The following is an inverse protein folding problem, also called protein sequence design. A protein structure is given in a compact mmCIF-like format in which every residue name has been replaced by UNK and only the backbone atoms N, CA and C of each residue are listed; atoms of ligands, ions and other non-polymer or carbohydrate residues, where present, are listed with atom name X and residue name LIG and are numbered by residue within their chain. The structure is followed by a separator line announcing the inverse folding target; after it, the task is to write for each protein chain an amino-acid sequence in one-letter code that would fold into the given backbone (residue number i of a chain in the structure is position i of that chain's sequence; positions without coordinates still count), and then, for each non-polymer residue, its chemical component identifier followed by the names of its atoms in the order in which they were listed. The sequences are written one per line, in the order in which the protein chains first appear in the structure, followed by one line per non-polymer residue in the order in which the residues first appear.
data_IF_621999305611
#
_entry.id   IF_621999305611
#
_cell.length_a   1.000
_cell.length_b   1.000
_cell.length_c   1.000
_cell.angle_alpha   90.00
_cell.angle_beta   90.00
_cell.angle_gamma   90.00
#
_symmetry.space_group_name_H-M   'P 1'
#
loop_
_entity.id
_entity.type
_entity.pdbx_description
1 polymer ?
#
# COMPACT_ATOMS: atom_id res chain seq x y z
N UNK A 1 -19.88 20.96 -17.80
CA UNK A 1 -18.28 19.94 -16.92
C UNK A 1 -19.03 19.53 -15.87
N UNK A 2 -19.15 17.94 -15.85
CA UNK A 2 -19.82 17.04 -15.09
C UNK A 2 -19.51 17.19 -13.67
N UNK A 3 -20.64 17.77 -12.70
CA UNK A 3 -20.35 17.84 -11.28
C UNK A 3 -19.92 16.59 -10.60
N UNK A 4 -20.24 15.06 -11.22
CA UNK A 4 -19.04 14.27 -10.68
C UNK A 4 -17.54 14.22 -11.05
N UNK A 5 -17.55 14.57 -12.05
CA UNK A 5 -15.85 14.82 -12.55
C UNK A 5 -14.91 15.81 -11.84
N UNK A 6 -15.60 17.13 -11.44
CA UNK A 6 -15.03 18.10 -10.24
C UNK A 6 -14.96 17.35 -8.88
N UNK A 7 -15.88 16.87 -8.58
CA UNK A 7 -15.86 15.78 -7.23
C UNK A 7 -14.75 14.99 -6.89
N UNK A 8 -14.42 14.40 -7.82
CA UNK A 8 -13.54 13.33 -8.17
C UNK A 8 -12.40 14.35 -8.06
N UNK A 9 -11.94 15.21 -8.87
CA UNK A 9 -10.96 15.67 -8.75
C UNK A 9 -10.46 16.54 -8.00
N UNK A 10 -11.10 16.89 -7.06
CA UNK A 10 -11.23 17.71 -5.88
C UNK A 10 -10.84 16.65 -4.50
N UNK A 11 -11.41 15.36 -4.80
CA UNK A 11 -11.13 14.33 -3.65
C UNK A 11 -9.90 14.26 -3.65
N UNK A 12 -9.07 13.72 -4.79
CA UNK A 12 -7.91 13.30 -5.26
C UNK A 12 -7.32 14.44 -5.18
N UNK A 13 -6.93 16.05 -5.25
CA UNK A 13 -6.03 16.43 -4.88
C UNK A 13 -6.05 16.82 -3.25
N UNK A 14 -7.33 16.59 -2.88
CA UNK A 14 -7.39 16.94 -1.22
C UNK A 14 -6.51 15.31 -0.82
N UNK A 15 -6.91 14.62 -0.78
CA UNK A 15 -6.26 13.35 -0.76
C UNK A 15 -4.61 13.32 -0.44
N UNK A 16 -3.92 13.21 -2.36
CA UNK A 16 -3.17 13.50 -2.16
C UNK A 16 -2.00 15.08 -1.06
N UNK A 17 -2.97 16.18 -1.12
CA UNK A 17 -2.00 17.62 -0.07
C UNK A 17 -2.31 16.57 1.45
N UNK A 18 -3.36 16.00 2.22
CA UNK A 18 -3.31 15.09 3.01
C UNK A 18 -2.47 14.48 3.65
N UNK A 19 -2.33 13.25 2.48
CA UNK A 19 -0.80 12.47 2.54
C UNK A 19 0.37 12.94 2.84
N UNK A 20 0.86 14.35 1.39
CA UNK A 20 1.86 14.62 1.35
C UNK A 20 2.39 15.06 2.58
N UNK A 21 1.21 16.27 3.18
CA UNK A 21 1.23 16.77 4.19
C UNK A 21 1.71 16.36 5.25
N UNK A 22 0.81 14.84 5.72
CA UNK A 22 1.35 14.15 6.97
C UNK A 22 2.71 13.45 6.58
N UNK A 23 3.04 13.11 5.64
CA UNK A 23 4.29 12.53 5.77
C UNK A 23 5.01 13.94 6.03
N UNK A 24 5.48 14.86 5.50
CA UNK A 24 6.22 16.27 5.79
C UNK A 24 6.29 16.58 7.14
N UNK A 25 5.05 16.81 7.58
CA UNK A 25 4.75 16.96 8.70
C UNK A 25 5.82 16.55 9.80
N UNK A 26 5.79 15.31 9.69
CA UNK A 26 7.09 14.78 10.61
C UNK A 26 6.02 13.54 11.13
N UNK A 27 7.03 12.76 12.30
CA UNK A 27 6.69 11.50 12.84
C UNK A 27 5.59 11.51 13.25
N UNK A 28 4.97 12.20 14.04
CA UNK A 28 3.55 11.86 14.92
C UNK A 28 2.46 12.17 13.19
N UNK A 29 2.39 13.42 12.01
CA UNK A 29 1.50 13.32 11.55
C UNK A 29 1.29 12.08 10.72
N UNK A 30 2.22 11.63 10.48
CA UNK A 30 2.67 10.26 9.30
C UNK A 30 2.19 8.63 10.05
N UNK A 31 2.71 8.75 11.21
CA UNK A 31 2.09 7.67 12.00
C UNK A 31 0.59 7.46 12.40
N UNK A 32 -0.27 8.57 12.96
CA UNK A 32 -1.06 8.56 12.94
C UNK A 32 -1.86 8.38 11.66
N UNK A 33 -1.16 8.91 10.39
CA UNK A 33 -2.05 8.65 9.12
C UNK A 33 -1.91 7.13 8.91
N UNK A 34 -1.08 6.98 8.54
CA UNK A 34 -0.73 5.35 8.23
C UNK A 34 -1.13 4.32 9.10
N UNK A 35 -1.50 4.61 10.87
CA UNK A 35 -2.04 3.84 11.17
C UNK A 35 -3.42 3.97 11.04
N UNK A 36 -4.06 4.64 10.79
CA UNK A 36 -5.43 4.99 10.72
C UNK A 36 -6.04 4.32 8.93
N UNK A 37 -4.94 4.77 8.21
CA UNK A 37 -5.20 3.63 6.88
C UNK A 37 -4.83 2.77 6.80
N UNK A 38 -4.29 1.82 7.68
CA UNK A 38 -3.86 0.75 8.30
C UNK A 38 -5.25 0.23 8.65
N UNK A 39 -6.01 0.42 9.67
CA UNK A 39 -6.84 -0.02 10.24
C UNK A 39 -7.96 0.01 9.22
N UNK A 40 -8.14 1.06 8.60
CA UNK A 40 -9.68 1.01 7.61
C UNK A 40 -9.54 0.17 6.40
N UNK A 41 -8.04 0.05 5.84
CA UNK A 41 -8.06 -1.04 4.78
C UNK A 41 -8.29 -2.69 5.30
N UNK A 42 -7.59 -2.47 6.31
CA UNK A 42 -7.69 -4.07 6.96
C UNK A 42 -9.39 -4.03 7.36
N UNK A 43 -10.23 -2.85 7.53
CA UNK A 43 -11.62 -3.09 8.37
C UNK A 43 -12.27 -3.56 7.11
N UNK A 44 -11.95 -2.94 5.76
CA UNK A 44 -13.11 -2.95 4.35
C UNK A 44 -12.61 -4.21 3.73
N UNK A 45 -11.08 -4.90 4.14
CA UNK A 45 -10.41 -6.05 3.37
C UNK A 45 -11.41 -7.08 4.24
N UNK A 46 -11.83 -7.39 5.39
CA UNK A 46 -12.11 -8.05 6.34
C UNK A 46 -13.70 -8.24 5.82
N UNK A 47 -14.26 -6.67 5.53
CA UNK A 47 -15.91 -6.21 5.65
C UNK A 47 -16.04 -7.49 3.90
N UNK A 48 -15.36 -7.00 2.52
CA UNK A 48 -15.29 -7.78 1.61
C UNK A 48 -15.68 -9.15 1.94
N UNK A 49 -13.93 -9.75 2.31
CA UNK A 49 -14.70 -11.22 2.67
C UNK A 49 -15.56 -11.77 2.85
N UNK A 50 -16.10 -10.99 4.70
CA UNK A 50 -17.25 -11.59 5.30
C UNK A 50 -18.79 -11.50 4.56
N UNK A 51 -18.67 -10.59 3.54
CA UNK A 51 -19.50 -10.70 2.14
C UNK A 51 -19.66 -11.63 0.98
N UNK A 52 -18.89 -11.88 0.73
CA UNK A 52 -18.22 -12.86 0.00
C UNK A 52 -18.97 -14.18 0.18
N UNK A 53 -19.19 -14.61 1.63
CA UNK A 53 -19.13 -15.91 2.26
C UNK A 53 -17.97 -16.62 2.20
N UNK A 54 -17.09 -15.79 1.78
CA UNK A 54 -16.00 -17.07 1.81
C UNK A 54 -15.21 -17.59 3.25
N UNK A 55 -15.07 -16.63 4.08
CA UNK A 55 -15.08 -16.37 5.49
C UNK A 55 -15.97 -15.33 6.21
N UNK A 56 -15.44 -15.46 7.74
CA UNK A 56 -16.22 -15.01 8.36
C UNK A 56 -15.22 -14.45 9.92
N UNK A 57 -14.31 -13.49 9.31
CA UNK A 57 -13.01 -12.68 10.00
C UNK A 57 -13.20 -11.77 10.95
N UNK A 58 -12.63 -12.32 12.31
CA UNK A 58 -12.94 -11.13 13.11
C UNK A 58 -12.18 -9.82 12.53
N UNK A 59 -13.19 -8.83 12.21
CA UNK A 59 -12.64 -7.36 11.51
C UNK A 59 -11.47 -6.53 12.65
N UNK A 60 -12.70 -6.58 14.18
CA UNK A 60 -11.53 -6.22 15.13
C UNK A 60 -10.73 -6.18 15.30
N UNK A 61 -10.45 -7.33 16.15
CA UNK A 61 -9.02 -7.96 16.18
C UNK A 61 -7.94 -8.00 15.15
N UNK A 62 -8.77 -8.34 14.24
CA UNK A 62 -7.22 -8.22 12.80
C UNK A 62 -7.57 -6.94 12.49
N UNK A 63 -7.79 -5.64 12.52
CA UNK A 63 -7.35 -4.33 12.81
C UNK A 63 -6.92 -4.12 13.85
N UNK A 64 -7.09 -4.26 15.06
CA UNK A 64 -5.92 -4.19 16.59
C UNK A 64 -4.93 -4.77 16.17
N UNK A 65 -5.06 -6.34 15.25
CA UNK A 65 -3.44 -6.80 15.59
C UNK A 65 -2.48 -5.67 14.30
N UNK A 66 -3.43 -5.48 13.36
CA UNK A 66 -2.15 -5.03 12.25
C UNK A 66 -2.05 -3.47 12.61
N UNK A 67 -3.13 -2.88 13.25
CA UNK A 67 -2.34 -1.20 13.85
C UNK A 67 -0.99 -1.74 14.85
N UNK A 68 -1.25 -2.83 16.11
CA UNK A 68 -0.28 -3.08 16.70
C UNK A 68 1.00 -3.61 16.04
N UNK A 69 0.78 -3.87 15.22
CA UNK A 69 2.06 -4.55 14.34
C UNK A 69 2.78 -3.19 13.83
N UNK A 70 1.85 -2.21 13.18
CA UNK A 70 2.20 -0.89 12.33
C UNK A 70 3.24 -0.19 13.68
N UNK A 71 2.39 -0.41 14.83
CA UNK A 71 3.23 0.90 15.90
C UNK A 71 4.21 0.06 16.40
N UNK A 72 4.16 -1.34 16.80
CA UNK A 72 5.81 -1.92 16.94
C UNK A 72 6.62 -1.62 15.91
N UNK A 73 6.18 -1.93 14.46
CA UNK A 73 7.57 -1.40 13.33
C UNK A 73 8.12 0.19 13.86
N UNK A 74 6.93 0.85 13.83
CA UNK A 74 7.21 2.20 14.25
C UNK A 74 7.66 2.21 15.43
N UNK A 75 8.25 2.15 16.62
CA UNK A 75 8.56 2.03 17.85
C UNK A 75 10.56 1.07 17.60
N UNK A 76 10.00 -0.20 17.16
CA UNK A 76 11.62 -0.58 16.78
C UNK A 76 12.24 0.24 15.91
N UNK A 77 11.92 1.03 14.75
CA UNK A 77 12.45 1.66 13.59
C UNK A 77 13.16 3.24 14.36
N UNK A 78 12.33 3.37 15.53
CA UNK A 78 12.89 4.49 16.74
C UNK A 78 14.16 4.28 17.09
N UNK A 79 13.65 3.16 18.64
CA UNK A 79 14.71 2.28 19.34
C UNK A 79 14.63 0.87 19.04
N UNK A 80 16.13 0.84 18.40
CA UNK A 80 16.51 -0.53 17.63
C UNK A 80 17.04 -1.26 18.88
N UNK A 81 16.51 -2.57 18.88
CA UNK A 81 16.72 -3.76 20.05
C UNK A 81 15.70 -3.91 20.57
N UNK A 82 14.58 -3.26 20.58
CA UNK A 82 12.98 -3.61 21.81
C UNK A 82 12.45 -3.92 20.65
N UNK A 83 12.65 -5.93 20.60
CA UNK A 83 11.77 -6.84 19.95
C UNK A 83 11.00 -7.07 20.36
N UNK A 84 10.76 -6.91 22.09
CA UNK A 84 9.78 -7.52 23.02
C UNK A 84 8.66 -6.78 22.70
N UNK A 85 8.67 -5.95 22.62
CA UNK A 85 7.20 -4.75 21.99
C UNK A 85 6.30 -5.74 20.59
N UNK A 86 6.53 -6.83 20.29
CA UNK A 86 6.07 -7.75 19.49
C UNK A 86 5.03 -8.77 20.09
N UNK A 87 5.60 -8.78 21.53
CA UNK A 87 5.07 -9.94 22.03
C UNK A 87 3.41 -10.06 22.48
N UNK A 88 2.78 -8.78 22.80
CA UNK A 88 1.65 -8.58 22.72
C UNK A 88 1.10 -8.90 21.20
N UNK A 89 1.81 -8.41 20.35
CA UNK A 89 1.28 -8.89 18.92
C UNK A 89 0.84 -10.51 18.53
N UNK A 90 2.19 -11.30 19.24
CA UNK A 90 1.92 -12.57 18.86
C UNK A 90 0.91 -12.92 19.65
N UNK A 91 0.49 -12.53 21.11
CA UNK A 91 -0.82 -13.09 21.74
C UNK A 91 -2.16 -12.57 21.01
N UNK A 92 -2.14 -11.29 20.34
CA UNK A 92 -2.94 -11.28 19.11
C UNK A 92 -3.42 -12.56 18.58
N UNK A 93 -2.12 -12.86 17.24
CA UNK A 93 -2.51 -13.60 16.61
C UNK A 93 -2.73 -14.90 17.30
N UNK A 94 -2.21 -15.09 18.48
CA UNK A 94 -2.74 -16.65 18.78
C UNK A 94 -4.22 -16.07 19.12
N UNK A 95 -4.37 -15.32 19.88
CA UNK A 95 -6.02 -14.88 20.08
C UNK A 95 -6.74 -15.09 19.16
N UNK A 96 -6.68 -14.89 17.84
CA UNK A 96 -7.21 -15.18 16.01
C UNK A 96 -6.90 -16.45 15.99
N UNK A 97 -6.19 -17.10 16.61
CA UNK A 97 -6.26 -18.97 16.12
C UNK A 97 -6.94 -19.52 16.96
N UNK A 98 -6.89 -19.35 18.46
CA UNK A 98 -7.53 -19.67 19.35
C UNK A 98 -9.24 -19.52 19.30
N UNK A 99 -9.75 -18.22 18.78
CA UNK A 99 -10.83 -17.77 19.13
C UNK A 99 -11.73 -18.63 18.00
N UNK A 100 -11.08 -19.19 16.80
CA UNK A 100 -11.85 -19.57 15.81
C UNK A 100 -12.38 -21.31 16.60
N UNK A 101 -11.82 -22.00 17.38
CA UNK A 101 -12.53 -23.45 18.45
C UNK A 101 -13.61 -22.82 18.94
N UNK A 102 -13.55 -21.80 19.50
CA UNK A 102 -14.68 -21.48 20.27
C UNK A 102 -16.00 -21.28 19.40
N UNK A 103 -15.76 -20.57 18.27
CA UNK A 103 -16.90 -20.08 17.35
C UNK A 103 -18.24 -20.90 16.39
N UNK A 104 -17.32 -22.33 16.04
CA UNK A 104 -18.24 -23.17 15.62
C UNK A 104 -18.54 -23.06 14.12
N UNK A 105 -17.41 -22.11 13.49
CA UNK A 105 -17.73 -21.42 11.89
C UNK A 105 -17.81 -22.81 10.87
N UNK A 106 -18.02 -22.88 9.59
CA UNK A 106 -18.17 -23.46 9.02
C UNK A 106 -16.48 -23.71 8.47
N UNK A 107 -15.84 -22.74 8.16
CA UNK A 107 -14.39 -22.61 7.35
C UNK A 107 -13.27 -22.20 8.14
N UNK A 108 -13.08 -22.64 9.52
CA UNK A 108 -12.48 -21.90 10.39
C UNK A 108 -10.83 -21.98 9.65
N UNK A 109 -10.64 -22.48 8.79
CA UNK A 109 -9.46 -22.40 7.78
C UNK A 109 -9.60 -21.73 7.08
N UNK A 110 -10.31 -21.24 6.19
CA UNK A 110 -10.34 -20.01 5.42
C UNK A 110 -10.52 -18.26 6.56
N UNK A 111 -10.82 -18.80 7.57
CA UNK A 111 -10.73 -17.81 8.52
C UNK A 111 -9.53 -16.93 9.26
N UNK A 112 -8.71 -18.35 9.58
CA UNK A 112 -7.30 -17.83 9.00
C UNK A 112 -6.55 -17.36 8.28
N UNK A 113 -7.04 -18.05 7.28
CA UNK A 113 -5.94 -17.86 6.10
C UNK A 113 -6.42 -16.28 5.68
N UNK A 114 -7.47 -16.10 5.49
CA UNK A 114 -7.86 -14.27 5.39
C UNK A 114 -7.22 -13.12 6.72
N UNK A 115 -7.37 -13.82 7.74
CA UNK A 115 -6.99 -13.04 8.56
C UNK A 115 -5.97 -13.12 8.97
N UNK A 116 -5.29 -13.87 8.79
CA UNK A 116 -3.06 -13.75 8.32
C UNK A 116 -2.90 -13.30 6.85
N UNK A 117 -3.81 -13.50 5.69
CA UNK A 117 -3.38 -12.61 4.48
C UNK A 117 -3.71 -11.08 5.05
N UNK A 118 -4.44 -10.42 5.49
CA UNK A 118 -4.33 -9.32 5.92
C UNK A 118 -3.32 -8.74 6.96
N UNK A 119 -2.81 -9.54 7.51
CA UNK A 119 -1.80 -8.88 8.56
C UNK A 119 -0.70 -8.83 7.69
N UNK A 120 -0.15 -9.53 7.11
CA UNK A 120 1.00 -10.26 5.45
C UNK A 120 0.74 -8.97 4.25
N UNK A 121 -0.09 -9.02 4.02
CA UNK A 121 -0.51 -7.81 2.76
C UNK A 121 -0.64 -6.64 2.89
N UNK A 122 -1.21 -6.52 4.65
CA UNK A 122 -1.83 -4.68 4.35
C UNK A 122 -0.75 -4.33 5.42
N UNK A 123 -1.48 -4.96 6.80
CA UNK A 123 -0.15 -4.68 7.90
C UNK A 123 1.63 -4.42 7.81
N UNK A 124 1.92 -5.33 7.37
CA UNK A 124 3.49 -5.39 6.97
C UNK A 124 3.71 -4.68 6.14
N UNK A 125 2.89 -4.49 4.43
CA UNK A 125 3.46 -3.75 3.89
C UNK A 125 3.14 -1.87 4.03
N UNK A 126 2.53 -1.44 4.99
CA UNK A 126 1.94 -0.52 5.94
C UNK A 126 3.18 -0.73 6.82
N UNK A 127 3.69 -1.12 7.79
CA UNK A 127 4.60 -1.45 8.78
C UNK A 127 6.18 -1.30 7.98
N UNK A 128 6.38 -1.78 7.48
CA UNK A 128 7.39 -1.13 6.26
C UNK A 128 7.69 -0.11 6.12
N UNK A 129 6.64 0.89 6.06
CA UNK A 129 7.05 2.34 5.97
C UNK A 129 8.12 3.19 6.62
N UNK A 130 7.48 2.58 8.28
CA UNK A 130 8.33 2.92 9.38
C UNK A 130 9.64 2.84 9.16
N UNK A 131 10.01 1.43 8.78
CA UNK A 131 11.20 1.57 8.42
C UNK A 131 12.27 1.86 7.48
N UNK A 132 11.66 2.32 6.36
CA UNK A 132 12.14 3.32 5.26
C UNK A 132 12.20 4.88 5.56
N UNK A 133 11.42 5.11 6.94
CA UNK A 133 10.62 6.63 7.14
C UNK A 133 12.02 6.81 8.43
N UNK A 134 12.75 5.89 9.39
CA UNK A 134 14.03 6.02 10.19
C UNK A 134 14.93 5.68 9.67
N UNK A 135 15.75 6.17 9.18
CA UNK A 135 17.29 5.79 9.78
C UNK A 135 18.64 6.13 10.33
N UNK A 136 19.57 5.42 10.69
CA UNK A 136 20.29 5.62 11.39
C UNK A 136 21.40 6.68 11.08
N UNK A 137 21.50 7.50 11.21
CA UNK A 137 22.55 8.56 10.75
C UNK A 137 24.20 8.48 12.48
N UNK A 138 24.95 7.93 11.54
CA UNK A 138 26.03 7.38 11.61
C UNK A 138 25.90 6.40 13.17
N UNK A 139 27.30 6.11 12.94
CA UNK A 139 27.52 4.97 14.51
C UNK A 139 26.96 4.93 15.56
N UNK A 140 26.10 6.03 16.12
CA UNK A 140 25.62 6.35 17.05
C UNK A 140 24.09 6.02 16.79
N UNK A 141 23.60 5.00 17.73
CA UNK A 141 22.15 4.91 18.07
C UNK A 141 20.76 5.91 17.82
N UNK A 142 21.20 6.67 16.83
CA UNK A 142 20.23 7.85 16.85
C UNK A 142 19.83 8.15 15.93
N UNK A 143 18.39 7.43 15.40
CA UNK A 143 17.36 7.36 14.45
C UNK A 143 17.22 8.67 14.22
N UNK A 144 16.63 8.89 12.72
CA UNK A 144 16.23 10.18 12.58
C UNK A 144 14.91 9.85 11.52
N UNK A 145 14.34 11.14 11.80
CA UNK A 145 13.01 10.51 10.72
C UNK A 145 13.03 11.49 9.42
N UNK A 146 13.32 10.59 8.20
CA UNK A 146 13.41 11.20 6.62
C UNK A 146 12.14 10.92 6.19
N UNK A 147 11.19 12.26 6.10
CA UNK A 147 9.88 12.09 5.11
C UNK A 147 9.98 11.54 3.69
N UNK A 148 11.35 11.69 3.12
CA UNK A 148 11.47 11.64 1.59
C UNK A 148 11.70 10.16 1.31
N UNK A 149 12.01 9.47 2.02
CA UNK A 149 12.00 7.91 1.67
C UNK A 149 10.39 7.55 1.51
N UNK A 150 9.96 7.51 2.61
CA UNK A 150 8.45 7.38 2.26
C UNK A 150 7.49 8.09 1.27
N UNK A 151 7.81 9.33 0.86
CA UNK A 151 7.19 9.83 0.01
C UNK A 151 7.35 9.91 -1.69
N UNK A 152 8.96 9.14 -1.59
CA UNK A 152 9.84 8.61 -2.73
C UNK A 152 8.80 7.75 -3.25
N UNK A 153 8.32 6.52 -2.84
CA UNK A 153 7.23 5.40 -3.03
C UNK A 153 6.23 6.15 -3.85
N UNK A 154 5.33 6.78 -3.01
CA UNK A 154 4.05 7.40 -3.77
C UNK A 154 4.48 8.24 -5.29
N UNK A 155 5.76 9.21 -5.17
CA UNK A 155 6.10 9.50 -6.30
C UNK A 155 6.80 8.57 -7.32
N UNK A 156 7.15 7.72 -6.92
CA UNK A 156 7.90 6.91 -7.97
C UNK A 156 6.52 6.16 -8.76
N UNK A 157 4.81 5.77 -7.68
CA UNK A 157 4.08 4.81 -8.52
C UNK A 157 3.38 5.97 -8.64
N UNK A 158 3.12 7.31 -8.63
CA UNK A 158 2.05 8.03 -9.38
C UNK A 158 3.27 8.35 -10.55
N UNK A 159 4.27 8.66 -10.81
CA UNK A 159 5.03 8.66 -11.89
C UNK A 159 4.85 7.22 -12.71
N UNK A 160 4.90 6.15 -12.50
CA UNK A 160 4.70 4.97 -13.57
C UNK A 160 3.67 5.03 -13.54
N UNK A 161 2.21 5.15 -12.86
CA UNK A 161 1.13 4.74 -13.38
C UNK A 161 0.81 5.98 -14.66
N UNK A 162 1.24 6.87 -14.51
CA UNK A 162 1.21 8.09 -15.31
C UNK A 162 1.52 7.78 -16.33
N UNK A 163 3.37 7.32 -16.74
CA UNK A 163 3.99 7.08 -17.68
C UNK A 163 3.46 5.87 -18.63
N UNK A 164 3.17 4.64 -17.56
CA UNK A 164 2.83 3.64 -18.18
C UNK A 164 1.56 3.88 -18.70
N UNK A 165 0.31 4.87 -18.26
CA UNK A 165 -0.65 5.41 -19.17
C UNK A 165 -0.61 5.67 -20.32
N UNK A 166 0.40 6.86 -20.26
CA UNK A 166 0.68 7.51 -21.64
C UNK A 166 1.49 6.97 -22.83
N UNK A 167 1.95 5.87 -21.78
CA UNK A 167 3.43 5.44 -23.21
C UNK A 167 1.68 3.90 -23.77
N UNK A 168 1.50 3.38 -22.52
CA UNK A 168 -0.10 2.18 -22.99
C UNK A 168 -0.83 2.77 -24.01
N UNK A 169 -1.65 3.93 -23.85
CA UNK A 169 -2.15 4.65 -24.59
C UNK A 169 -1.67 4.86 -26.67
N UNK A 170 -0.45 4.96 -26.17
CA UNK A 170 0.03 5.47 -27.28
C UNK A 170 0.61 4.46 -28.17
N UNK A 171 1.39 3.57 -27.71
CA UNK A 171 2.10 2.37 -28.30
C UNK A 171 1.59 0.94 -27.58
N UNK A 172 0.58 0.88 -27.05
CA UNK A 172 0.13 -0.55 -26.36
C UNK A 172 -0.08 -1.26 -27.42
N UNK A 173 0.69 -2.32 -27.53
CA UNK A 173 -0.27 -3.75 -28.51
C UNK A 173 -0.17 -5.09 -27.75
N UNK A 174 0.89 -5.37 -26.91
CA UNK A 174 0.83 -6.69 -26.37
C UNK A 174 0.41 -6.34 -24.64
N UNK A 175 -0.68 -7.12 -24.65
CA UNK A 175 -0.94 -7.39 -23.60
C UNK A 175 -0.15 -7.81 -21.73
N UNK A 176 -0.02 -7.38 -20.62
CA UNK A 176 0.59 -8.11 -19.95
C UNK A 176 -0.22 -9.18 -19.38
N UNK A 177 -1.48 -8.94 -18.89
CA UNK A 177 -1.96 -10.27 -18.41
C UNK A 177 -3.75 -9.71 -18.48
N UNK A 178 -4.04 -10.31 -19.61
CA UNK A 178 -5.16 -10.14 -20.57
C UNK A 178 -6.11 -10.63 -19.74
N UNK A 179 -6.38 -11.41 -19.00
CA UNK A 179 -7.27 -12.27 -17.94
C UNK A 179 -7.22 -11.63 -16.64
N UNK A 180 -6.63 -10.99 -16.06
CA UNK A 180 -6.64 -10.45 -15.18
C UNK A 180 -6.84 -8.69 -14.97
N UNK A 181 -5.99 -8.05 -16.21
CA UNK A 181 -6.34 -6.83 -16.41
C UNK A 181 -5.91 -6.21 -17.86
N UNK A 182 -7.03 -6.68 -18.38
CA UNK A 182 -6.54 -6.50 -19.96
C UNK A 182 -6.33 -5.00 -20.93
N UNK A 183 -6.85 -4.05 -19.87
CA UNK A 183 -5.87 -2.51 -20.00
C UNK A 183 -4.32 -2.88 -20.00
N UNK A 184 -3.58 -3.07 -19.43
CA UNK A 184 -2.24 -3.10 -19.05
C UNK A 184 -1.56 -3.82 -20.25
N UNK A 185 -0.54 -3.24 -20.48
CA UNK A 185 0.27 -3.29 -21.91
C UNK A 185 1.94 -3.17 -21.43
N UNK A 186 2.57 -4.49 -22.10
CA UNK A 186 3.77 -4.97 -21.47
C UNK A 186 4.91 -3.08 -22.09
N UNK A 187 4.42 -2.26 -23.18
CA UNK A 187 4.88 -1.01 -23.81
C UNK A 187 4.48 -0.06 -22.66
N UNK A 188 3.50 -0.01 -21.90
CA UNK A 188 3.06 0.57 -20.88
C UNK A 188 3.75 0.59 -19.64
N UNK A 189 4.08 -1.16 -19.17
CA UNK A 189 5.15 -1.27 -18.24
C UNK A 189 6.28 -0.46 -18.67
N UNK A 190 7.01 -0.91 -19.38
CA UNK A 190 7.97 -0.57 -19.81
C UNK A 190 8.24 1.04 -19.85
N UNK A 191 7.43 2.10 -20.32
CA UNK A 191 7.26 3.18 -20.79
C UNK A 191 7.38 3.62 -18.93
N UNK A 192 6.22 3.07 -18.26
CA UNK A 192 6.51 3.38 -16.71
C UNK A 192 7.88 3.35 -15.94
N UNK A 193 8.28 2.54 -16.18
CA UNK A 193 9.78 2.00 -15.71
C UNK A 193 10.74 2.87 -16.34
N UNK A 194 10.45 3.76 -17.54
CA UNK A 194 11.62 4.87 -18.46
C UNK A 194 11.37 6.13 -17.37
N UNK A 195 9.63 6.49 -16.97
CA UNK A 195 9.56 7.86 -16.11
C UNK A 195 10.14 7.84 -14.51
N UNK A 196 10.17 6.50 -14.30
CA UNK A 196 10.51 6.51 -12.82
C UNK A 196 12.04 6.41 -12.96
N UNK A 197 12.40 6.14 -13.43
CA UNK A 197 13.85 6.24 -13.88
C UNK A 197 14.13 8.11 -13.68
N UNK A 198 13.82 8.51 -14.68
CA UNK A 198 13.80 9.33 -14.52
C UNK A 198 13.61 10.66 -13.74
N UNK A 199 12.51 10.22 -12.77
CA UNK A 199 12.11 10.68 -11.54
C UNK A 199 13.51 10.47 -10.48
N UNK A 200 13.90 9.07 -10.76
CA UNK A 200 15.06 8.50 -9.91
C UNK A 200 16.11 9.43 -9.90
N UNK A 201 16.63 9.78 -11.37
CA UNK A 201 17.76 10.73 -11.47
C UNK A 201 17.52 12.42 -10.86
N UNK A 202 16.14 12.81 -10.92
CA UNK A 202 15.84 14.12 -10.93
C UNK A 202 15.95 14.24 -8.93
N UNK A 203 15.28 13.20 -8.23
CA UNK A 203 15.25 13.07 -6.71
C UNK A 203 16.99 12.70 -6.41
N UNK A 204 17.30 12.01 -7.32
CA UNK A 204 19.46 11.84 -6.75
C UNK A 204 19.92 13.60 -6.86
N UNK A 205 19.46 14.56 -7.69
CA UNK A 205 19.84 15.67 -7.93
C UNK A 205 19.38 16.39 -6.69
N UNK A 206 18.58 16.06 -5.86
CA UNK A 206 17.97 16.98 -4.81
C UNK A 206 18.07 16.36 -3.72
N UNK A 207 18.17 15.48 -3.19
CA UNK A 207 18.52 14.20 -1.93
C UNK A 207 20.07 13.52 -2.02
N UNK A 208 21.07 14.27 -1.46
CA UNK A 208 22.26 13.80 -1.57
C UNK A 208 22.62 12.12 -0.52
N UNK A 209 21.62 12.36 0.19
CA UNK A 209 21.61 11.17 1.29
C UNK A 209 21.90 9.60 0.61
N UNK A 210 21.36 9.10 -0.85
CA UNK A 210 22.01 8.26 -1.66
C UNK A 210 22.33 8.61 -2.93
N UNK A 211 22.98 7.78 -3.41
CA UNK A 211 23.62 7.98 -4.96
C UNK A 211 22.50 7.51 -5.69
N UNK A 212 22.42 8.09 -7.39
CA UNK A 212 21.84 7.48 -8.49
C UNK A 212 21.80 6.72 -8.25
N UNK A 213 22.48 5.67 -8.53
CA UNK A 213 21.90 4.13 -8.42
C UNK A 213 21.32 3.41 -7.64
N UNK A 214 21.52 4.10 -6.29
CA UNK A 214 20.41 3.60 -5.27
C UNK A 214 18.95 3.76 -5.62
N UNK A 215 18.60 5.52 -6.54
CA UNK A 215 17.59 5.95 -6.46
C UNK A 215 16.64 5.27 -7.86
N UNK A 216 17.53 4.79 -8.38
CA UNK A 216 16.97 4.22 -9.66
C UNK A 216 16.98 2.50 -9.58
N UNK A 217 17.26 2.12 -8.86
CA UNK A 217 17.46 0.88 -7.71
C UNK A 217 15.68 0.39 -7.14
N UNK A 218 15.81 1.39 -6.44
CA UNK A 218 14.31 1.59 -5.40
C UNK A 218 13.27 2.13 -6.46
N UNK A 219 13.68 2.78 -6.87
CA UNK A 219 12.26 3.11 -8.70
C UNK A 219 12.17 2.09 -9.18
N UNK A 220 13.08 1.18 -9.79
CA UNK A 220 12.87 0.20 -10.25
C UNK A 220 12.27 -1.14 -9.36
N UNK A 221 12.61 -1.07 -8.42
CA UNK A 221 11.87 -1.82 -7.46
C UNK A 221 10.39 -1.78 -6.88
N UNK A 222 10.40 -0.24 -6.92
CA UNK A 222 8.56 -0.38 -6.88
C UNK A 222 7.72 0.00 -7.95
N UNK A 223 8.47 0.12 -9.32
CA UNK A 223 7.45 -0.59 -10.53
C UNK A 223 7.39 -1.80 -10.84
N UNK A 224 8.64 -2.53 -10.27
CA UNK A 224 8.33 -4.31 -10.20
C UNK A 224 7.12 -4.65 -9.65
N UNK A 225 7.49 -3.95 -8.13
CA UNK A 225 6.87 -4.84 -7.31
C UNK A 225 5.11 -3.82 -6.83
N UNK A 226 5.01 -3.11 -7.54
CA UNK A 226 4.16 -2.50 -8.00
C UNK A 226 2.83 -2.57 -8.56
N UNK A 227 3.79 -3.05 -9.31
CA UNK A 227 2.81 -3.35 -11.29
C UNK A 227 2.34 -5.09 -10.55
N UNK A 228 3.24 -6.09 -10.04
CA UNK A 228 2.92 -7.08 -9.08
C UNK A 228 1.57 -7.22 -8.14
N UNK A 229 1.41 -5.91 -7.37
CA UNK A 229 0.91 -5.57 -6.05
C UNK A 229 -0.92 -5.04 -7.32
N UNK A 230 -0.47 -4.76 -7.59
CA UNK A 230 -1.71 -3.95 -8.46
C UNK A 230 -2.28 -5.38 -9.23
N UNK A 231 -1.70 -6.55 -9.89
CA UNK A 231 -1.50 -7.22 -10.70
C UNK A 231 -3.32 -8.67 -9.34
N UNK A 232 -1.78 -8.45 -8.37
CA UNK A 232 -2.20 -9.32 -7.40
C UNK A 232 -3.92 -8.58 -6.74
N UNK A 233 -4.29 -7.80 -6.16
CA UNK A 233 -5.35 -6.84 -5.69
C UNK A 233 -6.25 -6.87 -7.03
N UNK A 234 -6.02 -7.07 -8.85
CA UNK A 234 -6.98 -7.42 -9.39
C UNK A 234 -7.19 -8.37 -9.47
N UNK A 235 -6.65 -9.70 -9.19
CA UNK A 235 -7.20 -11.15 -8.98
C UNK A 235 -7.77 -11.17 -8.55
N UNK A 236 -7.48 -10.65 -6.66
CA UNK A 236 -8.13 -10.85 -5.42
C UNK A 236 -9.64 -10.09 -6.01
N UNK A 237 -9.99 -8.91 -6.30
CA UNK A 237 -10.92 -8.28 -6.48
C UNK A 237 -12.41 -9.30 -8.07
N UNK A 238 -11.61 -9.88 -8.82
CA UNK A 238 -12.09 -11.04 -9.58
C UNK A 238 -12.42 -12.06 -9.02
N UNK A 239 -11.20 -12.80 -8.51
CA UNK A 239 -11.63 -13.80 -8.01
C UNK A 239 -13.13 -13.47 -6.23
N UNK A 240 -13.40 -12.59 -6.11
CA UNK A 240 -14.47 -12.68 -5.03
C UNK A 240 -15.64 -11.67 -5.85
N UNK A 241 -15.58 -11.98 -6.80
CA UNK A 241 -16.57 -11.40 -7.94
C UNK A 241 -16.98 -9.67 -7.91
N UNK A 242 -16.23 -9.00 -7.05
CA UNK A 242 -16.25 -7.69 -7.21
C UNK A 242 -15.25 -6.77 -8.30
N UNK A 243 -15.84 -5.79 -8.74
CA UNK A 243 -15.13 -4.97 -9.87
C UNK A 243 -14.19 -3.60 -8.70
N UNK A 244 -14.89 -3.11 -7.95
CA UNK A 244 -15.02 -1.93 -7.51
C UNK A 244 -14.57 -2.78 -5.99
N UNK A 245 -13.52 -2.13 -5.14
CA UNK A 245 -13.44 -2.74 -3.51
C UNK A 245 -14.30 -1.35 -3.22
N UNK A 246 -15.00 -1.48 -1.96
CA UNK A 246 -16.05 -0.58 -1.28
C UNK A 246 -15.95 0.55 -1.36
N UNK A 247 -16.68 1.55 -0.11
CA UNK A 247 -16.76 3.14 -0.53
C UNK A 247 -15.65 3.96 0.78
N UNK A 248 -15.10 3.06 1.13
CA UNK A 248 -13.93 3.30 1.17
C UNK A 248 -12.66 3.26 0.41
N UNK A 249 -12.25 2.22 -0.15
CA UNK A 249 -11.45 2.43 -1.01
C UNK A 249 -11.40 2.62 -2.61
N UNK A 250 -12.32 3.35 -2.40
CA UNK A 250 -13.14 4.06 -3.73
C UNK A 250 -12.20 5.57 -3.69
N UNK A 251 -11.58 6.03 -2.36
CA UNK A 251 -10.32 6.73 -2.31
C UNK A 251 -9.12 6.40 -3.14
N UNK A 252 -8.76 5.49 -2.81
CA UNK A 252 -7.94 4.96 -3.37
C UNK A 252 -7.35 4.79 -4.34
N UNK A 253 -7.85 4.28 -5.35
CA UNK A 253 -8.72 3.79 -6.80
C UNK A 253 -8.24 5.11 -7.81
N UNK A 254 -8.95 6.03 -6.74
CA UNK A 254 -8.90 7.58 -7.73
C UNK A 254 -7.31 7.98 -7.63
N UNK A 255 -6.32 7.47 -6.95
CA UNK A 255 -4.83 7.87 -6.76
C UNK A 255 -4.27 7.36 -8.48
N UNK A 256 -5.23 6.65 -8.84
CA UNK A 256 -4.59 6.35 -10.50
C UNK A 256 -5.61 7.54 -11.14
N UNK A 257 -5.08 8.36 -12.03
CA UNK A 257 -5.62 9.06 -12.90
C UNK A 257 -6.81 8.64 -13.57
N UNK A 258 -8.16 9.45 -13.72
CA UNK A 258 -9.24 9.25 -14.27
C UNK A 258 -9.17 8.37 -15.37
N UNK A 259 -8.45 7.17 -15.50
CA UNK A 259 -8.54 6.47 -16.98
C UNK A 259 -10.28 6.21 -17.00
N UNK A 260 -10.45 7.14 -17.96
CA UNK A 260 -11.63 6.95 -18.64
C UNK A 260 -12.63 5.38 -18.52
N UNK A 261 -13.20 5.45 -17.89
CA UNK A 261 -14.05 3.88 -18.36
C UNK A 261 -14.89 4.34 -19.31
N UNK A 262 -14.52 4.51 -20.88
CA UNK A 262 -15.08 4.96 -21.62
C UNK A 262 -14.48 4.40 -23.12
N UNK A 263 -14.35 3.14 -22.91
CA UNK A 263 -14.75 2.70 -24.36
C UNK A 263 -15.14 0.82 -24.54
#
# INVERSE_FOLDING_TARGET
MNSNFLKRAITGVIFVAVLVGCILGGPIPFTLLFATITALTIFEFGTIINKSGEAQVNRQMTVLAGVFMFLCFGYTSIMPGTYEIFIPYLFLLMYLLISELYKKQKNPINNWAYGMMSQMYIALSFSLLNVLAYHSVNSQSVTEFNPILPLSIFIFNWVNDSGAYCTGMLFGKHRLFERISPKKSWEGSIGGAVFSIIAAVILAHFFDFMNTAEWIGLGLTVVVFGTWGDLTESLMKRTLGIKDSGNISVSYTHLTLPTNSRV
#
